data_IF_246921101734
#
_entry.id   IF_246921101734
#
_cell.length_a   1.000
_cell.length_b   1.000
_cell.length_c   1.000
_cell.angle_alpha   90.00
_cell.angle_beta   90.00
_cell.angle_gamma   90.00
#
_symmetry.space_group_name_H-M   'P 1'
#
loop_
_entity.id
_entity.type
_entity.pdbx_description
1 polymer ?
#
# COMPACT_ATOMS: atom_id res chain seq x y z
N UNK A 1 -7.09 56.40 73.06
CA UNK A 1 -5.64 56.22 72.50
C UNK A 1 -5.68 54.31 72.55
N UNK A 2 -5.10 54.35 71.60
CA UNK A 2 -5.28 52.78 70.63
C UNK A 2 -4.34 51.85 71.51
N UNK A 3 -5.28 51.01 71.56
CA UNK A 3 -5.09 49.52 71.61
C UNK A 3 -3.93 48.72 70.68
N UNK A 4 -2.83 48.05 70.80
CA UNK A 4 -1.67 47.14 70.02
C UNK A 4 -2.57 46.21 70.33
N UNK A 5 -3.10 45.68 69.46
CA UNK A 5 -3.65 44.00 69.48
C UNK A 5 -3.05 43.26 67.84
N UNK A 6 -2.29 42.64 67.54
CA UNK A 6 -1.77 41.87 66.33
C UNK A 6 -2.94 40.75 66.80
N UNK A 7 -3.15 40.73 65.45
CA UNK A 7 -4.52 39.31 64.68
C UNK A 7 -3.95 38.61 63.78
N UNK A 8 -3.19 37.99 63.46
CA UNK A 8 -3.18 36.70 62.74
C UNK A 8 -4.92 36.32 61.84
N UNK A 9 -4.68 36.72 60.13
CA UNK A 9 -5.83 35.91 59.95
C UNK A 9 -5.22 35.52 58.73
N UNK A 10 -5.19 34.23 59.05
CA UNK A 10 -5.05 32.51 58.10
C UNK A 10 -6.38 32.31 57.92
N UNK A 11 -6.90 32.22 56.59
CA UNK A 11 -8.36 30.96 55.97
C UNK A 11 -7.53 30.66 55.40
N UNK A 12 -7.13 29.03 55.77
CA UNK A 12 -7.93 27.94 56.31
C UNK A 12 -8.64 27.61 54.62
N UNK A 13 -7.29 26.86 54.12
CA UNK A 13 -6.78 25.68 53.99
C UNK A 13 -5.15 25.16 54.38
N UNK A 14 -5.32 25.58 56.10
CA UNK A 14 -4.24 25.79 56.53
C UNK A 14 -3.12 24.38 56.79
N UNK A 15 -1.84 24.33 56.50
CA UNK A 15 -0.65 23.75 56.61
C UNK A 15 0.36 23.53 55.61
N UNK A 16 -0.75 23.44 53.80
CA UNK A 16 0.85 23.32 52.81
C UNK A 16 1.15 24.51 52.63
N UNK A 17 2.49 25.11 53.19
CA UNK A 17 3.46 26.14 52.82
C UNK A 17 3.64 25.26 51.28
N UNK A 18 3.13 25.45 50.13
CA UNK A 18 3.88 24.91 48.97
C UNK A 18 4.90 25.65 48.35
N UNK A 19 6.10 24.95 48.82
CA UNK A 19 7.20 25.46 48.84
C UNK A 19 7.54 25.60 46.99
N UNK A 20 8.01 26.77 46.26
CA UNK A 20 8.19 26.77 44.94
C UNK A 20 9.15 25.70 44.45
N UNK A 21 10.36 24.87 45.16
CA UNK A 21 11.11 24.29 44.95
C UNK A 21 10.24 22.73 44.68
N UNK A 22 9.12 22.34 45.11
CA UNK A 22 8.40 21.57 45.16
C UNK A 22 7.64 21.36 43.49
N UNK A 23 7.42 22.19 43.11
CA UNK A 23 7.10 22.56 41.24
C UNK A 23 8.67 22.26 40.46
N UNK A 24 9.62 22.94 41.05
CA UNK A 24 10.81 22.88 40.25
C UNK A 24 11.49 21.29 40.40
N UNK A 25 10.62 20.42 41.36
CA UNK A 25 11.31 18.88 41.01
C UNK A 25 10.71 18.14 40.13
N UNK A 26 9.20 19.06 39.73
CA UNK A 26 8.45 18.13 39.18
C UNK A 26 8.64 17.76 37.45
N UNK A 27 8.20 16.78 37.21
CA UNK A 27 8.66 16.18 35.62
C UNK A 27 7.77 17.26 34.78
N UNK A 28 6.45 17.53 34.96
CA UNK A 28 5.89 18.66 34.18
C UNK A 28 6.00 19.61 34.21
N UNK A 29 5.98 20.92 33.19
CA UNK A 29 6.02 21.84 33.13
C UNK A 29 5.11 22.76 33.94
N UNK A 30 5.53 24.04 34.93
CA UNK A 30 4.63 24.71 35.74
C UNK A 30 4.97 26.16 35.78
N UNK A 31 3.87 26.37 34.94
CA UNK A 31 4.15 28.41 34.97
C UNK A 31 2.68 28.74 35.80
N UNK A 32 2.87 30.07 35.90
CA UNK A 32 2.06 30.97 36.51
C UNK A 32 1.82 31.93 35.91
N UNK A 33 0.84 32.72 35.06
CA UNK A 33 0.24 33.58 34.12
C UNK A 33 -0.63 34.46 35.06
N UNK A 34 0.10 35.98 35.25
CA UNK A 34 -1.03 36.79 35.99
C UNK A 34 -2.08 37.11 34.85
N UNK A 35 -3.03 37.90 35.78
CA UNK A 35 -4.18 38.59 34.60
C UNK A 35 -3.55 39.42 33.74
N UNK A 36 -2.75 40.23 33.67
CA UNK A 36 -1.77 40.92 32.87
C UNK A 36 -1.16 40.45 31.47
N UNK A 37 -1.14 38.71 31.45
CA UNK A 37 -0.48 37.94 30.61
C UNK A 37 0.80 37.83 31.02
N UNK A 38 1.50 38.10 31.67
CA UNK A 38 2.92 37.92 32.74
C UNK A 38 3.07 36.67 33.23
N UNK A 39 4.20 36.11 32.92
CA UNK A 39 4.84 35.02 34.22
C UNK A 39 5.13 35.58 35.13
N UNK A 40 4.91 35.43 36.06
CA UNK A 40 5.09 35.30 37.51
C UNK A 40 5.57 34.18 38.28
N UNK A 41 6.06 32.67 37.82
CA UNK A 41 6.26 31.62 37.33
C UNK A 41 6.75 30.86 36.78
N UNK A 42 7.58 30.03 36.43
CA UNK A 42 7.96 28.86 35.40
C UNK A 42 8.92 27.95 36.33
N UNK A 43 8.76 26.99 35.73
CA UNK A 43 9.85 25.87 36.26
C UNK A 43 11.07 25.45 34.91
N UNK A 44 11.93 24.61 35.32
CA UNK A 44 12.86 24.63 34.22
C UNK A 44 12.59 23.37 33.10
N UNK A 45 11.52 22.53 33.64
CA UNK A 45 10.78 22.00 32.46
C UNK A 45 9.90 23.03 31.55
N UNK A 46 9.24 23.91 31.92
CA UNK A 46 8.45 24.38 31.23
C UNK A 46 9.33 25.40 30.53
N UNK A 47 10.16 25.97 30.90
CA UNK A 47 11.38 26.49 30.24
C UNK A 47 11.57 25.91 28.99
N UNK A 48 12.71 24.96 29.69
CA UNK A 48 12.97 23.68 28.18
C UNK A 48 11.73 23.53 27.59
N UNK A 49 10.45 22.93 27.69
CA UNK A 49 8.98 22.75 26.62
C UNK A 49 8.87 24.45 26.14
N UNK A 50 9.39 25.66 26.51
CA UNK A 50 8.99 26.62 25.49
C UNK A 50 10.41 27.00 24.86
N UNK A 51 11.75 26.54 24.98
CA UNK A 51 12.74 26.44 24.05
C UNK A 51 13.35 27.88 24.22
N UNK A 52 13.28 28.71 25.61
CA UNK A 52 13.86 30.11 25.94
C UNK A 52 13.96 29.50 27.50
N UNK A 53 15.30 30.33 27.75
CA UNK A 53 15.97 30.52 29.22
C UNK A 53 14.60 31.19 30.07
N UNK A 54 14.46 30.50 31.17
CA UNK A 54 13.35 31.41 32.23
C UNK A 54 14.06 32.42 32.68
N UNK A 55 14.83 33.02 32.71
CA UNK A 55 15.09 34.51 32.89
C UNK A 55 14.97 35.35 32.08
N UNK A 56 14.32 35.07 30.51
CA UNK A 56 13.76 35.58 29.24
C UNK A 56 12.32 35.83 29.32
N UNK A 57 11.68 34.69 30.49
CA UNK A 57 10.29 34.53 30.62
C UNK A 57 9.66 35.27 31.59
N UNK A 58 10.03 35.18 33.05
CA UNK A 58 9.14 35.83 34.22
C UNK A 58 9.47 37.30 33.81
N UNK A 59 8.64 37.76 34.35
CA UNK A 59 7.90 39.00 33.89
C UNK A 59 7.56 40.12 32.59
N UNK A 60 8.18 39.04 31.57
CA UNK A 60 7.20 39.12 30.46
C UNK A 60 6.16 38.45 30.24
N UNK A 61 5.56 39.24 29.06
CA UNK A 61 4.24 39.32 28.52
C UNK A 61 4.24 38.05 27.86
N UNK A 62 3.47 36.85 27.67
CA UNK A 62 3.26 35.45 26.97
C UNK A 62 3.28 36.06 25.32
N UNK A 63 2.48 37.16 25.01
CA UNK A 63 2.48 37.68 23.83
C UNK A 63 3.55 37.86 23.07
N UNK A 64 4.71 38.52 24.56
CA UNK A 64 5.54 39.80 23.86
C UNK A 64 6.69 37.92 23.91
N UNK A 65 6.78 37.21 24.77
CA UNK A 65 7.81 36.29 24.72
C UNK A 65 7.26 35.26 23.55
N UNK A 66 6.10 34.93 22.82
CA UNK A 66 6.23 33.88 21.94
C UNK A 66 4.88 35.26 21.24
N UNK A 67 5.66 35.35 19.87
CA UNK A 67 4.50 36.40 18.75
C UNK A 67 3.50 35.71 18.59
N UNK A 68 2.05 36.16 18.20
CA UNK A 68 1.31 35.43 17.91
C UNK A 68 0.24 33.78 18.65
N UNK A 69 0.92 33.77 19.64
CA UNK A 69 0.43 32.81 20.42
C UNK A 69 -0.83 33.53 21.16
N UNK A 70 -1.58 34.48 20.94
CA UNK A 70 -2.85 34.95 21.32
C UNK A 70 -3.63 34.69 20.01
N UNK A 71 -3.34 34.26 19.30
CA UNK A 71 -3.94 33.63 18.08
C UNK A 71 -4.65 31.82 17.88
N UNK A 72 -3.71 31.50 19.43
CA UNK A 72 -3.56 30.12 19.59
C UNK A 72 -5.14 29.66 20.22
N UNK A 73 -5.64 28.49 20.01
CA UNK A 73 -6.82 27.65 20.87
C UNK A 73 -6.16 27.69 22.14
N UNK A 74 -5.22 27.74 22.53
CA UNK A 74 -4.52 27.70 23.77
C UNK A 74 -4.61 28.59 24.85
N UNK A 75 -4.35 30.07 23.90
CA UNK A 75 -4.32 31.16 24.79
C UNK A 75 -5.83 31.32 25.10
N UNK A 76 -6.55 31.13 24.17
CA UNK A 76 -8.56 31.47 24.32
C UNK A 76 -8.49 30.57 25.38
N UNK A 77 -8.17 29.49 25.50
CA UNK A 77 -8.49 28.99 26.99
C UNK A 77 -7.91 29.29 28.25
N UNK A 78 -6.69 29.94 27.96
CA UNK A 78 -6.38 30.42 29.17
C UNK A 78 -6.95 31.64 29.41
N UNK A 79 -7.11 32.61 28.43
CA UNK A 79 -8.33 33.55 29.16
C UNK A 79 -9.63 33.38 29.53
N UNK A 80 -10.14 32.23 28.60
CA UNK A 80 -11.49 31.88 29.33
C UNK A 80 -11.32 31.71 30.89
N UNK A 81 -10.60 30.61 31.17
CA UNK A 81 -10.13 30.24 33.07
C UNK A 81 -9.68 31.52 33.86
N UNK A 82 -9.40 32.41 33.19
CA UNK A 82 -9.04 33.94 33.69
C UNK A 82 -10.27 34.39 33.89
N UNK A 83 -10.98 34.79 33.39
CA UNK A 83 -12.58 35.06 33.24
C UNK A 83 -13.48 34.28 34.45
N UNK A 84 -13.90 33.10 34.43
CA UNK A 84 -14.71 31.67 34.83
C UNK A 84 -14.08 31.08 35.90
N UNK A 85 -12.79 30.98 36.23
CA UNK A 85 -12.27 30.27 37.26
C UNK A 85 -12.42 28.92 36.90
N UNK A 86 -12.92 28.31 36.10
CA UNK A 86 -13.17 26.77 36.08
C UNK A 86 -11.62 25.76 35.35
N UNK A 87 -11.83 24.90 35.76
CA UNK A 87 -10.39 24.11 35.34
C UNK A 87 -10.83 23.56 34.14
N UNK A 88 -9.76 23.55 33.00
CA UNK A 88 -9.85 22.53 31.79
C UNK A 88 -8.30 22.05 31.68
N UNK A 89 -8.89 21.33 30.33
CA UNK A 89 -7.79 20.69 29.96
C UNK A 89 -8.30 20.70 28.85
N UNK A 90 -6.79 20.59 28.08
CA UNK A 90 -6.47 20.34 26.73
C UNK A 90 -5.23 19.64 25.97
N UNK A 91 -5.41 19.11 24.86
CA UNK A 91 -4.37 18.71 24.00
C UNK A 91 -3.86 19.95 23.17
N UNK A 92 -2.37 20.53 23.16
CA UNK A 92 -2.09 21.18 21.81
C UNK A 92 -0.81 20.81 21.64
N UNK A 93 -0.88 20.79 20.02
CA UNK A 93 0.53 20.80 19.17
C UNK A 93 0.99 22.20 19.19
N UNK A 94 2.39 22.45 19.68
CA UNK A 94 2.81 23.77 19.39
C UNK A 94 3.70 23.40 18.13
N UNK A 95 3.81 24.49 17.06
CA UNK A 95 4.99 24.51 16.56
C UNK A 95 5.77 25.36 17.03
N UNK A 96 7.38 25.25 17.16
CA UNK A 96 8.69 26.01 17.25
C UNK A 96 8.86 26.52 16.32
N UNK A 97 9.50 27.93 16.83
CA UNK A 97 10.18 28.75 15.18
C UNK A 97 11.00 28.21 14.21
N UNK A 98 11.42 26.93 14.61
CA UNK A 98 12.45 26.44 13.32
C UNK A 98 11.54 25.28 12.81
N UNK A 99 10.48 25.14 13.08
CA UNK A 99 9.59 24.33 12.29
C UNK A 99 9.03 22.95 12.83
N UNK A 100 9.77 22.55 14.03
CA UNK A 100 9.62 21.13 14.68
C UNK A 100 8.12 21.50 15.73
N UNK A 101 7.72 20.12 15.44
CA UNK A 101 6.61 20.62 16.83
C UNK A 101 6.76 19.66 17.53
N UNK A 102 5.92 19.87 19.17
CA UNK A 102 5.63 19.15 20.37
C UNK A 102 4.22 18.79 20.83
N UNK A 103 3.55 18.18 21.29
CA UNK A 103 2.39 17.90 22.20
C UNK A 103 1.95 17.99 23.35
N UNK A 104 1.89 18.60 23.71
CA UNK A 104 1.22 18.92 25.39
C UNK A 104 -0.20 18.92 25.89
N UNK A 105 -0.90 17.78 27.02
CA UNK A 105 -1.34 18.05 27.66
C UNK A 105 -1.35 19.45 28.41
N UNK A 106 -2.07 20.39 28.40
CA UNK A 106 -2.07 21.87 29.27
C UNK A 106 -3.52 21.22 30.30
N UNK A 107 -3.05 21.42 31.54
CA UNK A 107 -4.40 21.74 32.40
C UNK A 107 -4.38 23.16 32.85
N UNK A 108 -5.46 24.00 32.85
CA UNK A 108 -5.35 25.07 33.84
C UNK A 108 -6.31 25.32 34.83
N UNK A 109 -5.77 25.72 35.55
CA UNK A 109 -6.48 26.15 37.09
C UNK A 109 -6.11 27.32 37.47
N UNK A 110 -7.29 28.54 37.84
CA UNK A 110 -7.03 29.74 38.52
C UNK A 110 -6.65 30.00 39.85
N UNK A 111 -5.64 30.29 39.97
CA UNK A 111 -4.98 30.50 41.36
C UNK A 111 -4.69 32.32 41.89
N UNK A 112 -4.92 32.72 43.18
CA UNK A 112 -5.28 33.84 43.50
C UNK A 112 -4.58 34.78 42.73
N UNK A 113 -3.74 34.68 42.02
CA UNK A 113 -2.21 35.22 41.85
C UNK A 113 -2.57 35.41 39.95
N UNK A 114 -3.31 34.15 39.55
CA UNK A 114 -3.02 34.29 37.72
C UNK A 114 -3.89 33.10 37.28
N UNK A 115 -3.65 32.59 36.48
CA UNK A 115 -3.76 31.03 35.90
C UNK A 115 -2.50 30.18 36.00
N UNK A 116 -2.82 29.01 36.53
CA UNK A 116 -1.77 28.00 36.88
C UNK A 116 -1.98 26.96 35.84
N UNK A 117 -0.76 26.52 34.35
CA UNK A 117 -0.99 25.97 33.73
C UNK A 117 0.30 24.99 34.03
N UNK A 118 -0.29 24.02 33.71
CA UNK A 118 0.76 22.59 33.86
C UNK A 118 0.60 21.71 32.45
N UNK A 119 2.07 21.86 32.18
CA UNK A 119 2.25 21.25 30.99
C UNK A 119 2.73 19.44 31.10
N UNK A 120 2.57 18.49 30.30
CA UNK A 120 2.69 17.26 30.26
C UNK A 120 3.40 16.95 28.78
N UNK A 121 4.48 16.73 28.65
CA UNK A 121 4.87 16.41 27.45
C UNK A 121 3.96 15.10 26.60
N UNK A 122 3.22 15.22 25.73
CA UNK A 122 2.79 13.96 25.18
C UNK A 122 3.11 13.65 23.78
N UNK A 123 4.04 14.50 23.18
CA UNK A 123 5.11 14.04 21.89
C UNK A 123 4.92 12.66 21.88
N UNK A 124 5.42 11.86 22.65
CA UNK A 124 5.73 10.52 22.38
C UNK A 124 4.51 9.75 22.17
N UNK A 125 3.95 10.13 23.08
CA UNK A 125 2.33 9.30 22.81
C UNK A 125 1.56 9.27 21.60
N UNK A 126 1.35 10.25 21.50
CA UNK A 126 1.23 10.90 19.97
C UNK A 126 1.45 10.41 18.62
N UNK A 127 2.93 10.57 18.68
CA UNK A 127 3.12 9.75 18.05
C UNK A 127 3.01 7.99 17.62
N UNK A 128 3.07 7.37 19.02
CA UNK A 128 3.01 5.77 18.87
C UNK A 128 1.36 6.08 18.77
N UNK A 129 0.38 6.38 19.23
CA UNK A 129 -1.43 6.79 19.09
C UNK A 129 -1.38 6.64 17.48
N UNK A 130 -0.88 7.73 16.53
CA UNK A 130 -0.93 8.02 14.98
C UNK A 130 -0.23 6.76 14.55
N UNK A 131 0.72 6.09 14.78
CA UNK A 131 1.59 4.74 14.45
C UNK A 131 1.00 3.42 14.60
N UNK A 132 -0.14 3.38 15.30
CA UNK A 132 -0.73 2.28 15.58
C UNK A 132 -2.31 2.73 15.00
N UNK A 133 -2.60 3.88 14.93
CA UNK A 133 -3.45 3.83 13.56
C UNK A 133 -3.62 3.91 12.51
N UNK A 134 -2.18 4.15 12.32
CA UNK A 134 -1.49 3.44 10.64
C UNK A 134 -1.36 2.05 10.36
N UNK A 135 -0.80 1.61 11.09
CA UNK A 135 -0.41 -0.09 11.25
C UNK A 135 -1.62 -0.71 10.79
N UNK A 136 -2.83 -0.33 11.78
CA UNK A 136 -4.17 -0.93 11.40
C UNK A 136 -4.85 -1.01 10.67
N UNK A 137 -4.65 0.22 9.66
CA UNK A 137 -5.27 0.84 8.57
C UNK A 137 -4.59 -0.42 7.70
N UNK A 138 -3.00 -0.42 7.67
CA UNK A 138 -2.67 -0.75 6.65
C UNK A 138 -3.03 -2.22 6.60
N UNK A 139 -2.80 -3.33 7.96
CA UNK A 139 -3.67 -4.39 8.11
C UNK A 139 -4.97 -4.70 7.47
N UNK A 140 -5.73 -3.77 7.70
CA UNK A 140 -7.00 -4.05 7.01
C UNK A 140 -7.29 -3.53 5.54
N UNK A 141 -5.90 -3.33 4.82
CA UNK A 141 -5.74 -2.71 3.28
C UNK A 141 -5.18 -4.27 3.26
N UNK A 142 -4.09 -5.13 3.81
CA UNK A 142 -3.66 -6.24 3.62
C UNK A 142 -4.60 -7.14 3.61
N UNK A 143 -5.33 -7.37 5.05
CA UNK A 143 -6.44 -7.99 4.91
C UNK A 143 -7.46 -8.04 3.51
N UNK A 144 -8.05 -7.11 2.99
CA UNK A 144 -8.72 -6.96 1.86
C UNK A 144 -8.25 -7.15 0.78
N UNK A 145 -6.85 -7.17 0.13
CA UNK A 145 -6.04 -7.70 -0.99
C UNK A 145 -6.26 -9.08 -0.88
N UNK A 146 -6.01 -9.82 0.64
CA UNK A 146 -5.97 -11.34 0.67
C UNK A 146 -7.15 -11.97 0.30
N UNK A 147 -8.42 -11.14 0.63
CA UNK A 147 -9.93 -11.70 0.07
C UNK A 147 -9.73 -11.82 -1.26
N UNK A 148 -9.89 -10.67 -1.72
CA UNK A 148 -9.42 -10.22 -3.02
C UNK A 148 -8.84 -11.44 -4.10
N UNK A 149 -7.87 -11.40 -3.95
CA UNK A 149 -6.79 -12.73 -4.41
C UNK A 149 -7.93 -14.07 -4.26
N UNK A 150 -8.81 -14.13 -3.49
CA UNK A 150 -9.20 -15.83 -3.15
C UNK A 150 -10.28 -15.60 -4.91
N UNK A 151 -10.81 -14.51 -4.78
CA UNK A 151 -12.27 -14.52 -6.05
C UNK A 151 -11.60 -13.51 -7.43
N UNK A 152 -10.46 -12.78 -7.39
CA UNK A 152 -10.38 -12.43 -8.68
C UNK A 152 -9.31 -13.16 -9.22
N UNK A 153 -9.17 -13.49 -10.53
CA UNK A 153 -8.54 -14.22 -11.74
C UNK A 153 -7.48 -13.63 -12.68
N UNK A 154 -8.06 -12.53 -12.85
CA UNK A 154 -7.93 -11.20 -13.89
C UNK A 154 -6.48 -11.10 -13.15
N UNK A 155 -5.18 -10.96 -13.72
CA UNK A 155 -3.83 -10.46 -13.12
C UNK A 155 -4.20 -8.73 -13.53
N UNK A 156 -5.09 -8.18 -13.97
CA UNK A 156 -4.83 -6.71 -14.35
C UNK A 156 -6.11 -6.18 -13.39
N UNK A 157 -7.00 -6.68 -13.23
CA UNK A 157 -8.15 -6.82 -12.34
C UNK A 157 -7.59 -6.90 -10.86
N UNK A 158 -6.59 -7.74 -10.52
CA UNK A 158 -6.33 -8.15 -9.14
C UNK A 158 -5.29 -6.77 -9.02
N UNK A 159 -4.51 -6.85 -10.08
CA UNK A 159 -3.24 -5.25 -9.53
C UNK A 159 -4.25 -3.96 -8.95
N UNK A 160 -5.32 -3.74 -9.97
CA UNK A 160 -5.85 -3.08 -10.11
C UNK A 160 -7.32 -2.40 -8.43
N UNK A 161 -7.67 -3.51 -8.22
CA UNK A 161 -8.62 -3.52 -7.33
C UNK A 161 -7.54 -3.43 -6.01
N UNK A 162 -6.08 -4.27 -5.93
CA UNK A 162 -5.30 -4.23 -4.74
C UNK A 162 -4.54 -2.37 -4.69
N UNK A 163 -4.48 -2.14 -5.61
CA UNK A 163 -4.23 -0.72 -5.41
C UNK A 163 -4.98 0.45 -5.13
N UNK A 164 -6.46 0.13 -5.23
CA UNK A 164 -7.33 0.96 -4.84
C UNK A 164 -8.04 0.91 -2.87
N UNK A 165 -7.83 -0.76 -3.15
CA UNK A 165 -7.89 -1.27 -1.92
C UNK A 165 -6.97 -0.62 -1.12
N UNK A 166 -5.61 -0.64 -1.02
CA UNK A 166 -4.30 -0.13 -0.07
C UNK A 166 -4.47 1.30 0.17
N UNK A 167 -5.06 1.90 -1.18
CA UNK A 167 -5.05 3.65 -0.63
C UNK A 167 -6.62 3.36 0.12
N UNK A 168 -7.62 3.27 0.04
CA UNK A 168 -9.29 3.32 0.66
C UNK A 168 -8.95 2.77 2.02
N UNK A 169 -7.86 1.87 2.52
CA UNK A 169 -7.87 1.81 3.89
C UNK A 169 -7.19 3.18 4.55
N UNK A 170 -6.62 4.03 3.99
CA UNK A 170 -5.90 5.00 4.32
C UNK A 170 -5.05 4.75 4.95
N UNK A 171 -4.15 3.85 4.70
CA UNK A 171 -2.65 3.16 4.75
C UNK A 171 -1.57 3.84 4.10
N UNK A 172 -1.65 4.57 2.56
CA UNK A 172 -0.58 5.20 1.86
C UNK A 172 -1.36 6.16 0.89
N UNK A 173 -0.72 7.00 0.46
CA UNK A 173 -1.17 8.05 0.07
C UNK A 173 -1.36 7.93 -1.88
N UNK A 174 -0.58 7.08 -2.03
CA UNK A 174 -0.62 6.59 -3.42
C UNK A 174 0.38 5.03 -3.03
N UNK A 175 -0.21 4.23 -4.62
CA UNK A 175 -0.11 2.74 -4.41
C UNK A 175 0.31 2.56 -6.08
N UNK A 176 1.07 1.61 -6.49
CA UNK A 176 0.95 1.72 -8.09
C UNK A 176 1.53 0.68 -7.79
N UNK A 177 1.41 -0.70 -8.76
CA UNK A 177 1.68 -2.27 -9.00
C UNK A 177 1.87 -2.34 -10.22
N UNK A 178 3.29 -2.56 -10.70
CA UNK A 178 3.23 -3.02 -12.23
C UNK A 178 3.79 -4.33 -12.52
N UNK A 179 3.33 -5.02 -13.80
CA UNK A 179 3.82 -6.08 -14.14
C UNK A 179 5.11 -5.68 -15.02
N UNK A 180 5.68 -6.33 -14.96
CA UNK A 180 6.76 -6.51 -15.79
C UNK A 180 6.93 -7.80 -17.01
N UNK A 181 7.02 -7.50 -18.29
CA UNK A 181 7.47 -8.49 -19.03
C UNK A 181 9.53 -8.94 -19.10
N UNK A 182 9.36 -10.00 -18.42
CA UNK A 182 11.14 -10.33 -18.17
C UNK A 182 11.60 -10.32 -18.95
N UNK A 183 11.24 -10.77 -20.37
CA UNK A 183 12.12 -11.01 -21.70
C UNK A 183 12.31 -9.52 -22.08
N UNK A 184 11.73 -8.44 -22.28
CA UNK A 184 12.18 -7.51 -22.60
C UNK A 184 12.37 -6.23 -21.53
N UNK A 185 12.27 -6.30 -20.14
CA UNK A 185 12.67 -6.02 -18.84
C UNK A 185 11.69 -4.35 -18.71
N UNK A 186 9.93 -4.88 -19.59
CA UNK A 186 9.54 -3.69 -20.05
C UNK A 186 8.04 -3.91 -18.84
N UNK A 187 7.71 -2.68 -18.57
CA UNK A 187 6.09 -3.05 -18.14
C UNK A 187 5.32 -3.23 -19.15
N UNK A 188 4.54 -4.51 -18.58
CA UNK A 188 3.17 -4.81 -19.48
C UNK A 188 2.14 -3.98 -19.51
N UNK A 189 2.03 -4.32 -18.33
CA UNK A 189 0.81 -3.65 -17.55
C UNK A 189 0.88 -2.91 -15.96
N UNK A 190 -0.13 -2.05 -15.72
CA UNK A 190 0.17 -1.40 -14.35
C UNK A 190 -1.33 -0.91 -13.95
N UNK A 191 -1.27 -0.70 -12.95
CA UNK A 191 -2.22 0.11 -12.29
C UNK A 191 -1.86 1.13 -11.09
N UNK A 192 -2.71 1.82 -10.83
CA UNK A 192 -2.63 3.27 -9.23
C UNK A 192 -3.71 3.62 -8.62
N UNK A 193 -3.72 4.45 -7.81
CA UNK A 193 -4.34 4.90 -6.60
C UNK A 193 -4.04 5.44 -6.16
N UNK A 194 -4.46 6.29 -5.68
CA UNK A 194 -4.32 7.80 -4.91
C UNK A 194 -4.13 8.68 -5.58
N UNK A 195 -2.35 9.51 -4.98
CA UNK A 195 -2.27 10.76 -6.07
C UNK A 195 -1.84 10.98 -7.43
N UNK A 196 -2.10 11.58 -8.04
CA UNK A 196 -1.58 11.24 -9.77
C UNK A 196 -0.62 11.57 -9.98
N UNK A 197 0.38 10.84 -10.16
CA UNK A 197 1.36 10.99 -10.39
C UNK A 197 1.95 11.15 -12.11
N UNK A 198 1.56 12.13 -12.55
CA UNK A 198 1.19 11.79 -13.99
C UNK A 198 3.01 11.74 -15.04
N UNK A 199 3.62 12.07 -14.57
CA UNK A 199 4.60 11.79 -15.37
C UNK A 199 5.40 10.08 -15.35
N UNK A 200 5.08 10.35 -13.72
CA UNK A 200 5.04 8.12 -13.33
C UNK A 200 4.65 7.48 -14.43
N UNK A 201 3.14 7.93 -15.06
CA UNK A 201 2.37 7.03 -15.52
C UNK A 201 2.78 7.11 -16.87
N UNK A 202 3.26 8.36 -17.10
CA UNK A 202 3.58 8.51 -18.50
C UNK A 202 4.78 7.40 -18.87
N UNK A 203 5.81 7.28 -18.12
CA UNK A 203 6.92 6.61 -18.13
C UNK A 203 6.47 5.22 -18.33
N UNK A 204 5.29 4.43 -17.24
CA UNK A 204 5.34 3.54 -17.08
C UNK A 204 4.47 3.34 -18.57
N UNK A 205 3.33 3.78 -19.13
CA UNK A 205 2.73 3.50 -20.43
C UNK A 205 3.91 3.61 -21.82
N UNK A 206 5.28 4.27 -21.34
CA UNK A 206 6.22 3.71 -22.41
C UNK A 206 6.92 2.33 -21.96
N UNK A 207 6.69 1.57 -21.44
CA UNK A 207 7.33 0.57 -20.57
C UNK A 207 8.21 1.09 -19.48
N UNK A 208 8.72 1.59 -19.34
CA UNK A 208 9.92 2.12 -18.93
C UNK A 208 9.90 1.65 -17.46
N UNK A 209 10.74 1.40 -16.43
CA UNK A 209 11.04 1.25 -15.05
C UNK A 209 11.24 2.68 -14.28
N UNK A 210 10.76 2.90 -13.50
CA UNK A 210 11.11 4.05 -12.45
C UNK A 210 12.22 3.29 -11.78
N UNK A 211 13.67 4.30 -11.99
CA UNK A 211 14.69 4.33 -11.09
C UNK A 211 14.77 3.28 -9.75
N UNK A 212 13.78 3.33 -9.09
CA UNK A 212 13.59 2.69 -7.82
C UNK A 212 12.95 1.35 -7.60
N UNK A 213 11.86 1.21 -8.84
CA UNK A 213 11.43 0.01 -8.97
C UNK A 213 12.55 -0.84 -9.88
N UNK A 214 13.14 -0.14 -10.91
CA UNK A 214 14.63 -1.03 -11.71
C UNK A 214 15.46 -1.35 -10.61
N UNK A 215 15.83 -0.96 -9.37
CA UNK A 215 16.58 -1.08 -8.67
C UNK A 215 16.02 -2.44 -7.52
N UNK A 216 14.93 -2.56 -7.02
CA UNK A 216 13.93 -3.29 -6.25
C UNK A 216 13.84 -4.84 -7.02
N UNK A 217 13.43 -4.75 -8.55
CA UNK A 217 13.69 -5.44 -9.20
C UNK A 217 15.11 -6.23 -9.53
N UNK A 218 16.53 -5.99 -9.98
CA UNK A 218 17.44 -6.18 -10.16
C UNK A 218 18.48 -7.03 -8.58
N UNK A 219 17.99 -6.02 -7.56
CA UNK A 219 18.38 -6.34 -6.32
C UNK A 219 17.51 -7.27 -5.75
N UNK A 220 15.99 -7.44 -6.27
CA UNK A 220 15.10 -8.36 -4.97
C UNK A 220 15.17 -7.77 -4.09
N UNK A 221 15.04 -7.12 -3.42
CA UNK A 221 15.04 -6.16 -2.52
C UNK A 221 13.97 -5.06 -2.25
N UNK A 222 13.67 -4.62 -1.17
CA UNK A 222 12.85 -3.20 -1.37
C UNK A 222 13.85 -2.37 -1.40
N UNK A 223 13.47 -1.01 -2.01
CA UNK A 223 14.46 0.17 -2.26
C UNK A 223 13.40 1.39 -1.94
N UNK A 224 14.25 1.81 -0.40
CA UNK A 224 13.22 3.13 0.09
C UNK A 224 14.31 3.99 -0.25
N UNK A 225 13.24 5.10 -0.90
CA UNK A 225 13.80 6.79 -1.62
C UNK A 225 13.44 7.76 -0.62
N UNK A 226 13.43 8.84 -0.47
CA UNK A 226 13.35 9.73 0.45
C UNK A 226 13.05 11.59 -0.62
N UNK A 227 12.36 11.84 -0.86
CA UNK A 227 12.12 13.35 -1.26
C UNK A 227 13.33 14.55 -1.35
N UNK A 228 14.55 13.77 -0.55
CA UNK A 228 15.67 14.79 -0.02
C UNK A 228 17.12 14.45 -0.90
N UNK A 229 16.40 12.92 -1.73
CA UNK A 229 18.01 12.54 -2.77
C UNK A 229 17.98 12.83 -3.86
N UNK A 230 18.46 13.70 -4.61
CA UNK A 230 19.39 13.41 -5.88
C UNK A 230 18.98 12.60 -6.76
N UNK A 231 18.63 11.60 -6.26
CA UNK A 231 19.22 10.00 -7.22
C UNK A 231 18.39 9.28 -7.88
N UNK A 232 17.02 10.45 -8.29
CA UNK A 232 15.68 10.03 -8.64
C UNK A 232 15.42 10.79 -10.40
N UNK A 233 16.73 10.30 -10.90
CA UNK A 233 16.17 10.74 -12.62
C UNK A 233 14.71 10.30 -12.89
N UNK A 234 14.03 11.25 -13.61
CA UNK A 234 13.45 11.07 -14.10
C UNK A 234 11.74 10.70 -13.35
N UNK A 235 11.58 10.63 -12.26
CA UNK A 235 10.43 10.39 -11.42
C UNK A 235 10.57 11.91 -10.68
N UNK A 236 8.91 12.10 -11.21
CA UNK A 236 8.58 14.09 -10.64
C UNK A 236 7.35 13.79 -9.44
N UNK A 237 7.82 12.20 -9.21
CA UNK A 237 6.89 12.29 -7.52
C UNK A 237 7.68 13.47 -6.47
N UNK A 238 8.80 13.85 -7.26
CA UNK A 238 9.55 15.14 -6.10
C UNK A 238 9.12 16.54 -6.48
N UNK A 239 8.27 16.29 -7.57
CA UNK A 239 7.63 17.54 -7.72
C UNK A 239 6.31 17.78 -8.05
N UNK A 240 5.47 16.44 -7.64
CA UNK A 240 4.18 16.59 -7.85
C UNK A 240 3.56 16.86 -6.18
N UNK A 241 4.09 15.98 -4.92
CA UNK A 241 3.43 15.94 -3.62
C UNK A 241 3.46 17.02 -2.63
N UNK A 242 4.90 17.94 -3.12
CA UNK A 242 4.70 19.33 -2.16
C UNK A 242 5.15 18.88 -0.64
N UNK A 243 5.17 17.89 -0.45
CA UNK A 243 5.31 17.00 1.27
C UNK A 243 6.95 16.24 1.41
N UNK A 244 6.82 16.49 2.54
CA UNK A 244 8.08 15.02 2.55
C UNK A 244 7.80 13.75 2.51
N UNK A 245 7.84 12.71 1.84
CA UNK A 245 7.18 11.38 1.75
C UNK A 245 8.46 10.50 1.52
N UNK A 246 8.20 9.22 1.64
CA UNK A 246 9.18 8.37 1.33
C UNK A 246 8.55 7.09 0.41
N UNK A 247 9.03 7.25 -0.25
CA UNK A 247 8.83 6.06 -1.45
C UNK A 247 9.20 4.91 -0.75
N UNK A 248 8.61 3.31 -1.19
CA UNK A 248 8.90 1.90 -0.91
C UNK A 248 8.51 1.64 -2.11
N UNK A 249 9.50 1.13 -2.75
CA UNK A 249 9.60 0.26 -3.97
C UNK A 249 9.91 -1.24 -3.51
N UNK A 250 8.95 -2.28 -3.76
CA UNK A 250 9.07 -3.58 -3.34
C UNK A 250 8.71 -4.25 -5.01
N UNK A 251 9.62 -5.40 -5.13
CA UNK A 251 9.87 -6.47 -6.05
C UNK A 251 8.43 -7.34 -5.84
N UNK A 252 7.81 -7.84 -6.35
CA UNK A 252 6.22 -9.17 -6.27
C UNK A 252 7.17 -10.07 -6.75
N UNK A 253 7.94 -11.35 -5.77
CA UNK A 253 8.33 -12.22 -5.72
C UNK A 253 7.38 -13.29 -5.43
N UNK A 254 7.59 -14.65 -5.90
CA UNK A 254 7.16 -15.99 -5.35
C UNK A 254 7.76 -17.04 -5.57
N UNK A 255 8.13 -17.78 -4.69
CA UNK A 255 8.69 -19.01 -5.50
C UNK A 255 9.98 -18.42 -6.20
N UNK A 256 10.84 -17.66 -6.07
CA UNK A 256 12.32 -16.89 -6.99
C UNK A 256 11.50 -16.57 -8.31
N UNK A 257 10.38 -16.89 -8.23
CA UNK A 257 9.67 -15.73 -9.63
C UNK A 257 9.01 -14.37 -9.54
N UNK A 258 10.01 -13.61 -9.94
CA UNK A 258 9.93 -12.46 -10.56
C UNK A 258 8.62 -11.66 -11.17
N UNK A 259 7.57 -11.30 -10.89
CA UNK A 259 6.20 -10.79 -11.53
C UNK A 259 6.09 -9.30 -11.77
N UNK A 260 6.46 -8.76 -10.73
CA UNK A 260 6.18 -7.43 -10.97
C UNK A 260 7.29 -6.46 -9.96
N UNK A 261 6.50 -5.28 -9.46
CA UNK A 261 7.36 -4.37 -9.11
C UNK A 261 5.81 -3.44 -8.25
N UNK A 262 5.62 -2.97 -6.94
CA UNK A 262 4.94 -2.58 -6.13
C UNK A 262 5.92 -0.99 -5.56
N UNK A 263 4.78 0.73 -5.83
CA UNK A 263 5.54 1.54 -5.51
C UNK A 263 4.61 2.28 -4.16
N UNK A 264 5.21 2.20 -3.14
CA UNK A 264 4.03 3.02 -1.90
C UNK A 264 4.77 4.23 -1.78
N UNK A 265 3.95 5.46 -1.73
CA UNK A 265 4.35 6.56 -0.99
C UNK A 265 3.58 6.35 0.75
N UNK A 266 4.73 6.93 1.68
CA UNK A 266 4.33 6.96 2.71
C UNK A 266 4.86 8.46 3.42
N UNK A 267 4.37 8.67 4.60
CA UNK A 267 4.21 9.95 5.07
C UNK A 267 6.37 9.52 5.82
N UNK A 268 6.87 10.50 5.68
CA UNK A 268 8.26 11.24 5.96
C UNK A 268 8.24 10.23 7.58
N UNK A 269 9.42 9.27 7.51
CA UNK A 269 9.95 8.06 8.42
C UNK A 269 9.38 7.35 8.66
N UNK A 270 8.31 6.70 7.76
CA UNK A 270 7.61 5.57 8.29
C UNK A 270 8.36 4.41 7.32
N UNK A 271 8.70 4.87 6.03
CA UNK A 271 9.52 3.99 5.38
C UNK A 271 10.87 3.57 5.76
N UNK A 272 11.25 3.81 7.06
CA UNK A 272 12.48 3.17 7.36
C UNK A 272 12.38 2.18 9.12
N UNK A 273 10.54 2.18 9.04
CA UNK A 273 10.09 1.56 10.28
C UNK A 273 9.91 0.12 9.73
N UNK A 274 10.21 -0.75 10.22
CA UNK A 274 10.73 -2.21 10.05
C UNK A 274 9.26 -2.86 10.07
N UNK A 275 8.42 -2.82 10.93
CA UNK A 275 7.01 -3.09 10.97
C UNK A 275 6.25 -2.78 10.02
N UNK A 276 6.55 -1.43 9.02
CA UNK A 276 5.64 -0.96 7.79
C UNK A 276 6.34 -1.84 6.27
N UNK A 277 7.73 -1.99 6.95
CA UNK A 277 8.82 -2.42 5.62
C UNK A 277 8.52 -3.87 5.30
N UNK A 278 7.95 -4.87 7.05
CA UNK A 278 7.34 -6.11 7.05
C UNK A 278 5.99 -6.60 6.42
N UNK A 279 5.38 -5.37 6.47
CA UNK A 279 3.84 -5.37 6.42
C UNK A 279 4.01 -5.14 4.86
N UNK A 280 4.64 -3.99 3.89
CA UNK A 280 4.49 -3.73 2.78
C UNK A 280 5.00 -5.44 1.76
N UNK A 281 5.79 -5.98 2.83
CA UNK A 281 6.57 -6.89 1.65
C UNK A 281 5.70 -8.27 2.38
N UNK A 282 4.78 -8.22 3.12
CA UNK A 282 4.10 -9.69 3.34
C UNK A 282 2.69 -8.75 1.78
N UNK A 283 1.98 -8.06 1.75
CA UNK A 283 1.33 -7.45 0.48
C UNK A 283 2.24 -7.77 -0.57
N UNK A 284 3.32 -7.61 -0.96
CA UNK A 284 3.80 -7.36 -1.96
C UNK A 284 3.93 -8.99 -2.55
N UNK A 285 4.32 -10.08 -1.17
CA UNK A 285 4.41 -11.63 -1.85
C UNK A 285 3.04 -12.16 -1.34
N UNK A 286 2.02 -11.63 -1.14
CA UNK A 286 0.93 -11.93 -0.82
C UNK A 286 0.44 -11.99 -2.56
N UNK A 287 0.21 -10.65 -3.01
CA UNK A 287 -0.37 -10.30 -4.55
C UNK A 287 0.97 -11.21 -5.67
N UNK A 288 2.00 -11.38 -5.38
CA UNK A 288 2.92 -12.60 -6.32
C UNK A 288 2.54 -14.10 -6.19
N UNK A 289 1.83 -14.17 -4.98
CA UNK A 289 1.32 -15.40 -4.86
C UNK A 289 0.28 -16.13 -5.53
N UNK A 290 -0.74 -14.69 -5.71
CA UNK A 290 -1.98 -14.61 -6.45
C UNK A 290 -1.76 -14.66 -8.02
N UNK A 291 -0.42 -13.86 -7.88
CA UNK A 291 -0.29 -13.69 -10.29
C UNK A 291 0.19 -14.68 -10.13
N UNK A 292 1.41 -15.98 -9.22
CA UNK A 292 1.30 -17.37 -9.64
C UNK A 292 0.27 -18.55 -9.77
N UNK A 293 -0.69 -17.81 -9.05
CA UNK A 293 -2.10 -18.94 -9.06
C UNK A 293 -3.05 -18.73 -9.96
N UNK A 294 -3.22 -17.44 -10.50
CA UNK A 294 -3.64 -17.45 -11.80
C UNK A 294 -2.37 -18.00 -13.30
N UNK A 295 -1.54 -17.34 -12.94
CA UNK A 295 -0.88 -17.96 -14.23
C UNK A 295 -0.80 -19.46 -14.72
N UNK A 296 -0.86 -20.29 -12.90
CA UNK A 296 -0.58 -21.85 -13.27
C UNK A 296 -2.37 -21.98 -12.90
N UNK A 297 -3.48 -21.75 -13.07
CA UNK A 297 -4.76 -21.72 -13.73
C UNK A 297 -4.81 -21.76 -15.25
N UNK A 298 -4.70 -20.48 -15.18
CA UNK A 298 -4.66 -20.07 -16.97
C UNK A 298 -3.67 -21.36 -18.04
N UNK A 299 -2.29 -21.33 -17.22
CA UNK A 299 -1.82 -22.50 -18.61
C UNK A 299 -2.39 -24.11 -18.23
N UNK A 300 -2.92 -24.48 -17.02
CA UNK A 300 -3.79 -25.67 -16.80
C UNK A 300 -4.90 -25.71 -17.62
N UNK A 301 -5.58 -24.21 -18.01
CA UNK A 301 -7.02 -24.58 -18.64
C UNK A 301 -6.40 -24.68 -19.82
N UNK A 302 -5.74 -24.17 -20.56
CA UNK A 302 -5.10 -24.10 -22.10
C UNK A 302 -4.45 -25.57 -22.25
N UNK A 303 -3.93 -26.37 -21.40
CA UNK A 303 -3.71 -27.25 -21.12
C UNK A 303 -4.34 -28.67 -21.79
N UNK A 304 -5.23 -28.38 -20.60
CA UNK A 304 -6.52 -29.12 -20.98
C UNK A 304 -7.25 -29.07 -22.44
N UNK A 305 -7.69 -27.71 -22.57
CA UNK A 305 -8.52 -27.39 -23.65
C UNK A 305 -7.04 -28.14 -25.12
N UNK A 306 -6.11 -27.91 -25.06
CA UNK A 306 -4.91 -29.09 -26.03
C UNK A 306 -5.53 -30.10 -26.13
N UNK A 307 -5.27 -31.26 -25.10
CA UNK A 307 -5.30 -32.27 -25.25
C UNK A 307 -6.97 -32.94 -25.50
N UNK A 308 -8.14 -32.33 -24.83
CA UNK A 308 -9.25 -32.19 -25.35
C UNK A 308 -9.20 -32.50 -27.57
N UNK A 309 -8.77 -31.26 -27.67
CA UNK A 309 -8.79 -31.10 -29.31
C UNK A 309 -8.04 -32.00 -29.85
N UNK A 310 -6.53 -32.87 -29.34
CA UNK A 310 -6.04 -33.97 -29.45
C UNK A 310 -6.71 -35.07 -29.58
N UNK A 311 -7.47 -35.19 -28.27
CA UNK A 311 -8.17 -36.41 -28.30
C UNK A 311 -9.12 -36.73 -29.61
N UNK A 312 -9.74 -35.46 -29.80
CA UNK A 312 -10.73 -35.72 -30.32
C UNK A 312 -10.46 -35.89 -32.02
N UNK A 313 -8.97 -34.98 -32.15
CA UNK A 313 -8.26 -35.91 -33.30
C UNK A 313 -8.00 -37.15 -33.83
N UNK A 314 -7.70 -37.44 -32.25
CA UNK A 314 -6.50 -39.07 -32.68
C UNK A 314 -8.04 -40.00 -32.97
N UNK A 315 -9.43 -39.86 -32.35
CA UNK A 315 -10.23 -40.89 -32.06
C UNK A 315 -10.75 -40.50 -33.71
N UNK A 316 -11.29 -39.63 -34.40
CA UNK A 316 -10.95 -39.39 -35.51
C UNK A 316 -9.95 -39.84 -36.99
N UNK A 317 -8.69 -40.26 -36.20
CA UNK A 317 -8.10 -40.64 -37.10
C UNK A 317 -7.90 -42.05 -36.94
N UNK A 318 -8.17 -42.63 -35.98
CA UNK A 318 -8.62 -43.96 -35.88
C UNK A 318 -9.44 -44.54 -37.01
N UNK A 319 -11.18 -43.83 -36.47
CA UNK A 319 -12.26 -44.01 -37.28
C UNK A 319 -12.20 -44.11 -38.89
N UNK A 320 -11.21 -43.14 -39.16
CA UNK A 320 -10.70 -43.03 -40.71
C UNK A 320 -9.95 -44.45 -41.10
N UNK A 321 -8.78 -45.13 -40.05
CA UNK A 321 -7.78 -46.06 -40.14
C UNK A 321 -8.73 -47.49 -39.99
N UNK A 322 -9.71 -47.65 -39.49
CA UNK A 322 -10.40 -48.76 -39.21
C UNK A 322 -11.36 -48.57 -40.24
N UNK A 323 -11.97 -47.86 -41.25
CA UNK A 323 -12.95 -47.75 -42.43
C UNK A 323 -12.17 -47.96 -43.33
N UNK A 324 -10.66 -47.35 -43.30
CA UNK A 324 -9.28 -47.34 -44.77
C UNK A 324 -9.37 -49.47 -44.69
N UNK A 325 -9.09 -49.99 -43.57
CA UNK A 325 -8.74 -51.66 -43.63
C UNK A 325 -9.87 -52.28 -44.04
N UNK A 326 -11.26 -51.69 -43.37
CA UNK A 326 -12.52 -52.59 -44.16
C UNK A 326 -12.62 -52.42 -45.20
N UNK A 327 -11.78 -51.30 -46.31
CA UNK A 327 -12.31 -50.87 -47.48
C UNK A 327 -11.71 -51.28 -48.61
N UNK A 328 -9.93 -51.41 -47.37
CA UNK A 328 -9.18 -52.74 -47.94
C UNK A 328 -9.17 -54.53 -48.60
N UNK A 329 -9.79 -54.56 -47.37
CA UNK A 329 -10.66 -56.28 -46.90
C UNK A 329 -11.47 -55.85 -48.61
N UNK A 330 -12.34 -55.28 -48.56
CA UNK A 330 -13.82 -55.41 -49.57
C UNK A 330 -13.44 -55.01 -50.58
N UNK A 331 -12.13 -54.43 -51.22
CA UNK A 331 -11.50 -54.15 -52.39
C UNK A 331 -10.75 -55.10 -52.87
N UNK A 332 -10.12 -56.21 -51.91
CA UNK A 332 -9.51 -57.37 -52.08
C UNK A 332 -10.51 -58.65 -52.58
N UNK A 333 -11.90 -58.47 -51.74
CA UNK A 333 -12.50 -59.57 -51.76
C UNK A 333 -13.66 -58.94 -53.29
N UNK A 334 -13.77 -58.17 -53.48
CA UNK A 334 -14.51 -57.27 -55.21
C UNK A 334 -13.21 -58.13 -55.97
N UNK A 335 -11.92 -57.43 -55.99
CA UNK A 335 -11.10 -58.20 -57.05
C UNK A 335 -11.30 -59.53 -57.05
N UNK A 336 -11.30 -59.99 -56.46
CA UNK A 336 -11.52 -61.93 -56.25
C UNK A 336 -12.73 -62.43 -57.07
N UNK A 337 -13.80 -61.36 -57.18
CA UNK A 337 -15.19 -62.27 -57.69
C UNK A 337 -14.90 -61.72 -59.00
N UNK A 338 -13.90 -60.34 -59.24
CA UNK A 338 -14.01 -59.99 -60.43
C UNK A 338 -13.16 -61.00 -61.23
N UNK A 339 -11.82 -61.00 -60.69
CA UNK A 339 -10.91 -62.16 -61.55
C UNK A 339 -11.58 -63.43 -61.93
N UNK A 340 -12.49 -63.55 -61.04
CA UNK A 340 -13.72 -65.26 -61.38
C UNK A 340 -14.25 -64.76 -62.06
N UNK A 341 -15.11 -63.32 -62.27
CA UNK A 341 -15.69 -63.52 -63.47
C UNK A 341 -15.23 -62.96 -64.88
N UNK A 342 -14.10 -62.59 -64.86
CA UNK A 342 -13.36 -61.87 -65.98
C UNK A 342 -12.41 -63.39 -66.91
N UNK A 343 -12.16 -64.73 -65.66
CA UNK A 343 -11.55 -65.93 -66.34
C UNK A 343 -12.73 -66.55 -66.77
N UNK A 344 -14.03 -66.56 -66.45
CA UNK A 344 -15.35 -67.04 -66.92
C UNK A 344 -15.33 -66.49 -68.39
N UNK A 345 -15.27 -65.33 -69.09
CA UNK A 345 -15.59 -64.48 -69.57
C UNK A 345 -14.30 -64.80 -71.10
N UNK A 346 -13.17 -64.96 -70.28
CA UNK A 346 -12.04 -65.19 -71.27
C UNK A 346 -12.21 -66.73 -71.73
N UNK A 347 -12.56 -68.15 -70.69
CA UNK A 347 -13.23 -69.21 -71.16
C UNK A 347 -14.31 -69.02 -71.90
N UNK A 348 -14.80 -68.39 -72.29
CA UNK A 348 -16.51 -68.23 -73.11
C UNK A 348 -15.57 -67.38 -74.42
N UNK A 349 -14.80 -66.69 -74.24
CA UNK A 349 -14.54 -66.21 -75.78
C UNK A 349 -13.90 -67.32 -76.37
N UNK A 350 -13.24 -68.11 -75.69
CA UNK A 350 -12.21 -68.98 -76.32
C UNK A 350 -13.16 -70.29 -76.57
N UNK A 351 -14.25 -70.74 -76.55
CA UNK A 351 -15.33 -71.84 -76.77
C UNK A 351 -16.48 -71.07 -77.62
N UNK A 352 -16.22 -70.05 -77.77
CA UNK A 352 -16.99 -69.33 -79.49
C UNK A 352 -16.63 -68.96 -80.21
N UNK A 353 -17.59 -69.52 -81.38
CA UNK A 353 -17.33 -69.20 -83.19
C UNK A 353 -16.56 -67.93 -83.18
N UNK A 354 -15.67 -67.94 -84.13
CA UNK A 354 -14.86 -66.34 -83.87
C UNK A 354 -15.97 -65.23 -84.59
N UNK A 355 -17.03 -65.27 -84.77
CA UNK A 355 -17.91 -64.53 -85.47
C UNK A 355 -19.38 -64.70 -85.09
N UNK A 356 -19.72 -65.03 -83.90
CA UNK A 356 -20.73 -65.06 -83.04
C UNK A 356 -21.33 -63.55 -82.59
N UNK A 357 -22.47 -63.44 -81.97
CA UNK A 357 -22.61 -61.90 -82.35
C UNK A 357 -22.16 -61.71 -80.53
N UNK A 358 -22.40 -62.84 -80.17
CA UNK A 358 -21.47 -62.77 -78.52
C UNK A 358 -20.85 -62.49 -78.43
N UNK A 359 -19.46 -62.76 -79.25
CA UNK A 359 -18.22 -62.61 -79.14
C UNK A 359 -17.49 -61.57 -79.64
N UNK A 360 -18.63 -60.74 -80.16
CA UNK A 360 -17.83 -59.13 -80.50
C UNK A 360 -18.66 -58.58 -79.68
N UNK A 361 -19.51 -58.72 -78.42
CA UNK A 361 -20.04 -58.16 -77.81
C UNK A 361 -19.25 -58.28 -76.02
N UNK A 362 -18.43 -59.18 -75.77
CA UNK A 362 -17.09 -60.00 -75.20
C UNK A 362 -16.09 -59.02 -74.95
N UNK A 363 -15.70 -58.93 -76.22
CA UNK A 363 -14.57 -57.81 -76.52
C UNK A 363 -14.28 -56.30 -76.51
N UNK A 364 -15.79 -55.95 -75.89
CA UNK A 364 -15.74 -54.24 -75.36
C UNK A 364 -16.01 -54.16 -74.38
N UNK A 365 -15.84 -55.38 -73.03
CA UNK A 365 -16.03 -55.63 -71.72
C UNK A 365 -14.41 -55.55 -71.34
#
# INVERSE_FOLDING_TARGET
>A
MNKTVGSNHSDDITGFTFSPKILDTLLEGCQVISPDGRYLYINDIAARQGRKPKSDLIGKKMVEAYPGIDQTRMYTVLQKTMEDGKHRTMENEFVYGDGSTGWFELRFDRVPVGVFILSLEITQRKLAETKISHLNAVLRGIRNVNQLITREHDPKRLISQACDLLVEARGFESVIIGLIDLPENRVDSFANAGVKLHALETLLHAGSLPDCAEEAVRTRKFVLRNNQSDACRGCSVATGLGEKIDDLALPLIHDDHLFGFMITSLPQGMGKDSDEQNLLQEVASDIAFALNSIQISTAHNATQIALSNTEAQLQQAQKLEAIGRLAGGIAHDYNNILAAQIGYCDLLQDHLESDSYVSKELVKI
#
